data_IF_765739949711
#
_entry.id   IF_765739949711
#
_cell.length_a   1.000
_cell.length_b   1.000
_cell.length_c   1.000
_cell.angle_alpha   90.00
_cell.angle_beta   90.00
_cell.angle_gamma   90.00
#
_symmetry.space_group_name_H-M   'P 1'
#
loop_
_entity.id
_entity.type
_entity.pdbx_description
1 polymer ?
#
# COMPACT_ATOMS: atom_id res chain seq x y z
N UNK A 1 -37.02 1.49 44.86
CA UNK A 1 -36.37 0.00 44.81
C UNK A 1 -36.01 -0.49 43.67
N UNK A 2 -34.18 -0.52 43.60
CA UNK A 2 -33.77 -1.32 44.55
C UNK A 2 -32.07 -0.32 43.82
N UNK A 3 -31.90 0.85 44.79
CA UNK A 3 -30.45 1.29 43.98
C UNK A 3 -29.25 -0.03 44.98
N UNK A 4 -27.76 0.21 44.44
CA UNK A 4 -27.06 -0.37 44.84
C UNK A 4 -25.72 0.65 44.65
N UNK A 5 -25.39 1.13 45.26
CA UNK A 5 -24.51 1.55 45.95
C UNK A 5 -22.99 0.91 45.89
N UNK A 6 -21.69 1.74 45.51
CA UNK A 6 -20.08 1.43 45.71
C UNK A 6 -19.69 0.96 46.73
N UNK A 7 -18.83 0.00 46.65
CA UNK A 7 -17.19 0.67 47.20
C UNK A 7 -16.12 1.34 46.67
N UNK A 8 -15.65 2.54 46.73
CA UNK A 8 -15.04 3.12 46.80
C UNK A 8 -13.13 2.58 47.23
N UNK A 9 -12.58 1.69 46.86
CA UNK A 9 -11.09 1.59 47.93
C UNK A 9 -9.74 2.66 47.56
N UNK A 10 -9.46 3.33 48.22
CA UNK A 10 -8.07 4.15 47.89
C UNK A 10 -7.20 3.07 47.89
N UNK A 11 -6.06 2.82 47.60
CA UNK A 11 -5.02 2.48 47.69
C UNK A 11 -3.82 2.90 46.42
N UNK A 12 -3.13 3.61 47.06
CA UNK A 12 -1.66 4.45 46.75
C UNK A 12 -1.00 3.25 45.28
N UNK A 13 -0.33 4.67 44.70
CA UNK A 13 1.00 4.07 44.49
C UNK A 13 1.68 3.35 43.22
N UNK A 14 1.26 4.06 42.43
CA UNK A 14 2.85 3.78 41.17
C UNK A 14 3.33 5.15 40.46
N UNK A 15 3.50 6.16 40.48
CA UNK A 15 4.14 7.13 39.62
C UNK A 15 4.96 6.25 38.85
N UNK A 16 3.66 5.75 37.58
CA UNK A 16 4.85 5.13 36.63
C UNK A 16 5.21 6.54 35.57
N UNK A 17 6.31 6.56 35.54
CA UNK A 17 7.20 7.29 34.44
C UNK A 17 6.69 7.07 33.67
N UNK A 18 5.40 7.59 32.76
CA UNK A 18 5.40 7.46 31.46
C UNK A 18 6.66 8.17 30.44
N UNK A 19 8.05 6.93 30.76
CA UNK A 19 8.54 7.15 29.16
C UNK A 19 8.11 7.14 28.36
N UNK A 20 7.82 8.16 27.50
CA UNK A 20 7.32 8.29 26.44
C UNK A 20 8.13 7.19 25.26
N UNK A 21 7.76 6.09 24.98
CA UNK A 21 8.14 5.20 23.87
C UNK A 21 8.71 6.19 22.99
N UNK A 22 10.21 6.11 22.90
CA UNK A 22 11.13 7.19 21.85
C UNK A 22 10.31 6.05 20.59
N UNK A 23 9.88 7.47 19.83
CA UNK A 23 8.80 6.94 18.70
C UNK A 23 9.86 6.69 17.57
N UNK A 24 10.06 5.17 17.31
CA UNK A 24 10.85 4.74 16.01
C UNK A 24 10.10 5.46 14.78
N UNK A 25 10.52 6.42 14.39
CA UNK A 25 10.01 7.03 12.75
C UNK A 25 10.99 6.07 12.04
N UNK A 26 10.21 5.35 11.57
CA UNK A 26 10.73 4.51 10.53
C UNK A 26 11.41 5.71 9.28
N UNK A 27 12.54 5.70 9.15
CA UNK A 27 13.62 6.66 8.26
C UNK A 27 13.57 5.89 7.10
N UNK A 28 12.89 6.06 6.19
CA UNK A 28 13.14 5.05 4.42
C UNK A 28 14.46 6.10 4.26
N UNK A 29 15.23 5.48 3.53
CA UNK A 29 16.34 5.88 2.54
C UNK A 29 16.62 5.19 1.83
N UNK A 30 16.90 6.27 0.63
CA UNK A 30 17.15 5.97 -0.86
C UNK A 30 18.69 6.12 -0.78
N UNK A 31 19.02 4.87 -2.06
CA UNK A 31 20.46 4.81 -2.23
C UNK A 31 19.75 5.06 -3.86
N UNK A 32 21.37 6.17 -4.66
CA UNK A 32 21.40 6.99 -5.94
C UNK A 32 22.12 5.36 -6.72
N UNK A 33 21.16 5.15 -7.44
CA UNK A 33 21.74 4.16 -8.73
C UNK A 33 22.01 4.48 -9.73
N UNK A 34 22.38 5.54 -10.62
CA UNK A 34 22.93 6.11 -11.41
C UNK A 34 24.34 6.88 -10.81
N UNK A 35 25.34 6.86 -12.16
CA UNK A 35 25.93 8.09 -11.71
C UNK A 35 26.17 8.92 -11.56
N UNK A 36 24.87 9.56 -11.79
CA UNK A 36 24.93 10.90 -11.48
C UNK A 36 23.27 11.29 -11.42
N UNK A 37 22.56 11.47 -10.48
CA UNK A 37 21.40 11.82 -9.82
C UNK A 37 21.24 13.12 -9.41
N UNK A 38 20.67 14.29 -10.48
CA UNK A 38 20.36 15.16 -10.11
C UNK A 38 19.26 15.54 -9.04
N UNK A 39 19.27 16.37 -7.98
CA UNK A 39 18.23 16.66 -6.97
C UNK A 39 17.51 18.04 -7.54
N UNK A 40 15.97 18.31 -8.04
CA UNK A 40 16.05 19.65 -8.30
C UNK A 40 15.03 20.39 -7.17
N UNK A 41 15.63 21.75 -7.50
CA UNK A 41 14.66 22.12 -6.35
C UNK A 41 12.74 22.20 -6.04
N UNK A 42 12.39 22.13 -7.52
CA UNK A 42 10.73 21.62 -7.04
C UNK A 42 10.78 20.23 -8.32
N UNK A 43 9.49 19.46 -7.92
CA UNK A 43 9.76 18.25 -8.51
C UNK A 43 9.35 18.54 -10.05
N UNK A 44 10.20 19.17 -11.39
CA UNK A 44 10.33 19.46 -12.67
C UNK A 44 11.63 19.37 -13.51
N UNK A 45 11.63 18.51 -14.58
CA UNK A 45 13.09 18.90 -15.55
C UNK A 45 13.74 19.38 -15.41
N UNK A 46 12.80 20.59 -15.40
CA UNK A 46 13.50 22.74 -15.73
C UNK A 46 13.75 23.21 -14.49
N UNK A 47 13.40 22.23 -13.82
CA UNK A 47 14.10 22.77 -12.05
C UNK A 47 15.25 23.29 -12.01
N UNK A 48 15.86 24.12 -11.46
CA UNK A 48 17.15 24.21 -10.74
C UNK A 48 17.65 23.22 -9.97
N UNK A 49 18.91 22.63 -10.30
CA UNK A 49 19.75 21.35 -9.68
C UNK A 49 20.22 21.93 -8.80
N UNK A 50 19.80 21.08 -6.95
CA UNK A 50 20.44 22.03 -5.47
C UNK A 50 21.70 21.63 -5.66
N UNK A 51 21.84 19.89 -5.76
CA UNK A 51 23.36 19.11 -5.57
C UNK A 51 23.00 18.10 -6.72
N UNK A 52 24.28 16.98 -6.95
CA UNK A 52 23.81 16.07 -7.83
C UNK A 52 24.70 15.04 -7.13
N UNK A 53 23.91 13.54 -6.33
CA UNK A 53 24.43 12.84 -6.37
C UNK A 53 24.92 11.75 -6.94
N UNK A 54 25.78 11.04 -6.59
CA UNK A 54 26.90 10.29 -7.11
C UNK A 54 25.83 8.92 -6.97
N UNK A 55 26.48 7.70 -7.73
CA UNK A 55 26.24 6.26 -7.23
C UNK A 55 26.29 5.20 -6.22
N UNK A 56 24.98 5.05 -5.38
CA UNK A 56 25.74 4.73 -3.69
C UNK A 56 25.55 5.73 -2.89
N UNK A 57 25.11 6.59 -3.41
CA UNK A 57 24.84 8.29 -2.13
C UNK A 57 23.75 7.95 -1.39
N UNK A 58 23.32 8.05 -0.10
CA UNK A 58 22.36 7.51 0.63
C UNK A 58 21.53 8.90 1.09
N UNK A 59 20.50 8.77 0.57
CA UNK A 59 19.68 10.34 1.43
C UNK A 59 18.02 9.76 1.80
N UNK A 60 17.48 10.41 2.73
CA UNK A 60 16.53 10.04 3.47
C UNK A 60 15.43 10.71 2.69
N UNK A 61 14.22 9.83 2.71
CA UNK A 61 13.08 9.90 1.91
C UNK A 61 12.18 10.66 3.08
N UNK A 62 11.80 11.74 2.64
CA UNK A 62 11.28 13.24 3.30
C UNK A 62 9.36 13.20 3.73
N UNK A 63 9.13 12.48 2.30
CA UNK A 63 7.76 12.21 2.04
C UNK A 63 7.79 10.49 1.30
N UNK A 64 6.84 10.24 2.39
CA UNK A 64 6.20 9.13 1.95
C UNK A 64 5.66 8.56 0.16
N UNK A 65 4.74 10.03 -0.45
CA UNK A 65 4.18 10.15 -1.39
C UNK A 65 5.11 10.68 -2.31
N UNK A 66 4.80 10.51 -3.45
CA UNK A 66 5.14 11.02 -5.07
C UNK A 66 5.16 11.90 -5.35
N UNK A 67 5.65 12.95 -5.56
CA UNK A 67 5.06 14.25 -6.27
C UNK A 67 5.20 13.51 -7.99
N UNK A 68 4.35 14.56 -8.55
CA UNK A 68 4.01 14.15 -9.87
C UNK A 68 4.14 12.69 -10.47
N UNK A 69 3.87 11.76 -9.54
CA UNK A 69 3.65 10.00 -10.10
C UNK A 69 5.01 9.75 -9.91
N UNK A 70 6.54 10.68 -9.87
CA UNK A 70 7.49 9.59 -10.11
C UNK A 70 8.57 10.21 -9.71
N UNK A 71 8.74 11.65 -8.97
CA UNK A 71 9.37 12.42 -7.70
C UNK A 71 9.39 11.49 -6.48
N UNK A 72 10.22 11.58 -5.58
CA UNK A 72 10.57 11.69 -4.08
C UNK A 72 11.36 12.85 -3.57
N UNK A 73 10.76 13.57 -2.25
CA UNK A 73 11.20 14.16 -1.47
C UNK A 73 12.42 13.50 -0.75
N UNK A 74 13.32 14.71 -0.72
CA UNK A 74 14.33 14.15 -0.07
C UNK A 74 15.07 14.89 1.06
N UNK A 75 16.00 14.56 1.75
CA UNK A 75 16.98 15.22 2.95
C UNK A 75 17.61 14.83 3.13
N UNK A 76 19.38 15.36 3.06
CA UNK A 76 20.44 14.54 2.54
C UNK A 76 20.93 15.68 3.13
N UNK A 77 22.75 15.80 3.33
CA UNK A 77 23.99 16.35 3.83
C UNK A 77 24.46 16.54 2.80
N UNK A 78 24.83 17.67 2.26
CA UNK A 78 25.65 18.13 0.84
C UNK A 78 26.87 17.80 1.24
N UNK A 79 27.75 17.52 0.04
CA UNK A 79 28.91 17.02 -0.12
C UNK A 79 29.47 18.55 0.34
N UNK A 80 29.32 18.70 -0.91
CA UNK A 80 29.74 20.33 -1.26
C UNK A 80 30.02 21.00 0.21
N UNK A 81 28.74 21.82 0.76
CA UNK A 81 28.87 22.49 1.74
C UNK A 81 28.51 21.60 2.94
N UNK A 82 28.39 20.78 3.53
CA UNK A 82 28.07 20.31 4.37
C UNK A 82 26.62 20.64 5.21
N UNK A 83 26.00 21.19 4.97
CA UNK A 83 24.49 21.33 4.87
C UNK A 83 23.92 20.26 4.52
N UNK A 84 22.42 20.50 5.57
CA UNK A 84 21.44 19.86 5.28
C UNK A 84 20.77 20.22 4.04
N UNK A 85 20.69 19.64 3.01
CA UNK A 85 19.61 20.53 2.14
C UNK A 85 18.66 19.05 1.36
N UNK A 86 17.26 20.00 0.87
CA UNK A 86 16.48 19.19 0.51
C UNK A 86 15.61 19.30 -0.90
N UNK A 87 15.27 18.32 -1.49
CA UNK A 87 15.07 18.59 -3.41
C UNK A 87 14.41 17.35 -3.25
N UNK A 88 14.40 17.34 -4.78
CA UNK A 88 13.12 16.87 -4.89
C UNK A 88 14.25 15.47 -6.34
N UNK A 89 13.94 14.00 -6.36
CA UNK A 89 14.88 13.16 -7.07
C UNK A 89 13.82 11.99 -7.96
N UNK A 90 14.17 11.96 -9.15
CA UNK A 90 13.57 10.68 -10.27
C UNK A 90 13.38 8.98 -9.06
N UNK A 91 12.20 9.12 -9.25
CA UNK A 91 12.21 7.68 -8.97
C UNK A 91 13.25 6.56 -9.40
N UNK A 92 12.56 6.82 -10.60
CA UNK A 92 13.99 5.64 -11.35
C UNK A 92 15.18 5.56 -11.31
N UNK A 93 15.92 6.61 -10.83
CA UNK A 93 17.38 7.01 -10.57
C UNK A 93 17.44 6.48 -9.00
N UNK A 94 16.76 6.01 -8.15
CA UNK A 94 17.11 6.11 -6.89
C UNK A 94 16.37 4.49 -6.64
N UNK A 95 16.88 4.00 -5.25
CA UNK A 95 16.08 2.74 -4.60
C UNK A 95 15.91 2.75 -3.66
N UNK A 96 14.90 1.61 -3.12
CA UNK A 96 14.87 2.16 -1.24
C UNK A 96 15.58 1.26 -0.95
N UNK A 97 16.87 1.55 0.22
CA UNK A 97 17.36 0.53 1.32
C UNK A 97 16.59 0.11 2.13
N UNK A 98 15.37 0.95 2.89
CA UNK A 98 15.16 0.30 4.35
C UNK A 98 13.24 -0.07 4.03
N UNK A 99 13.52 -0.51 2.77
CA UNK A 99 11.61 -1.29 2.53
C UNK A 99 11.32 -2.33 3.42
N UNK A 100 12.18 -3.29 4.20
CA UNK A 100 12.73 -4.06 4.47
C UNK A 100 13.22 -4.12 5.89
N UNK A 101 12.14 -3.09 6.70
CA UNK A 101 12.58 -3.79 8.19
C UNK A 101 11.78 -5.18 7.43
N UNK A 102 12.96 -6.47 7.54
CA UNK A 102 12.68 -7.71 8.14
C UNK A 102 12.32 -8.11 9.13
N UNK A 103 10.89 -7.57 9.46
CA UNK A 103 10.46 -8.59 10.16
C UNK A 103 10.30 -9.57 9.69
N UNK A 104 11.52 -10.54 10.05
CA UNK A 104 11.44 -11.84 9.87
C UNK A 104 10.29 -12.43 10.86
N UNK A 105 9.45 -12.51 9.89
CA UNK A 105 7.90 -13.44 10.94
C UNK A 105 8.58 -14.46 11.10
N UNK A 106 9.08 -14.82 11.93
CA UNK A 106 9.31 -16.17 12.23
C UNK A 106 8.81 -17.23 12.35
N UNK A 107 7.32 -16.80 12.24
CA UNK A 107 6.08 -17.89 12.01
C UNK A 107 6.57 -18.27 10.76
N UNK A 108 6.45 -19.45 10.69
CA UNK A 108 6.89 -20.41 8.80
C UNK A 108 5.83 -19.71 8.15
N UNK A 109 6.24 -19.04 7.16
CA UNK A 109 5.37 -18.79 6.07
C UNK A 109 4.61 -19.87 5.98
N UNK A 110 2.84 -19.69 5.87
CA UNK A 110 2.08 -20.71 5.40
C UNK A 110 2.27 -21.16 4.36
N UNK A 111 1.72 -22.73 4.38
CA UNK A 111 2.64 -23.62 2.99
C UNK A 111 1.60 -23.33 1.83
N UNK A 112 2.52 -23.50 0.71
CA UNK A 112 1.34 -22.65 -0.64
C UNK A 112 0.62 -23.71 -0.42
N UNK A 113 -0.77 -23.22 -0.89
CA UNK A 113 -2.00 -23.69 -1.74
C UNK A 113 -2.10 -24.73 -2.54
N UNK A 114 -1.81 -25.48 -2.92
CA UNK A 114 -2.04 -26.80 -3.97
C UNK A 114 -3.13 -26.09 -5.06
N UNK A 115 -4.40 -25.99 -4.60
CA UNK A 115 -6.12 -25.95 -5.23
C UNK A 115 -6.63 -24.98 -4.32
N UNK A 116 -6.29 -23.47 -4.40
CA UNK A 116 -6.87 -22.63 -3.95
C UNK A 116 -8.12 -22.52 -4.89
N UNK A 117 -9.15 -22.75 -3.40
CA UNK A 117 -10.93 -22.48 -4.06
C UNK A 117 -10.85 -21.21 -5.14
N UNK A 118 -12.14 -20.98 -5.46
CA UNK A 118 -12.35 -19.92 -6.00
C UNK A 118 -12.79 -18.70 -5.65
N UNK A 119 -13.11 -17.62 -6.06
CA UNK A 119 -13.52 -16.62 -5.21
C UNK A 119 -14.86 -16.63 -5.53
N UNK A 120 -15.85 -16.56 -4.19
CA UNK A 120 -17.36 -16.64 -4.03
C UNK A 120 -17.96 -15.70 -4.62
N UNK A 121 -17.95 -15.47 -5.85
CA UNK A 121 -18.89 -13.88 -6.61
C UNK A 121 -20.10 -14.37 -6.90
N UNK A 122 -21.18 -15.46 -6.86
CA UNK A 122 -22.23 -15.93 -6.83
C UNK A 122 -23.31 -14.64 -6.17
N UNK A 123 -24.01 -14.08 -6.60
CA UNK A 123 -24.73 -13.37 -6.13
C UNK A 123 -24.26 -12.18 -5.48
N UNK A 124 -23.34 -11.77 -5.64
CA UNK A 124 -22.26 -10.81 -4.60
C UNK A 124 -22.73 -9.55 -5.25
N UNK A 125 -23.14 -8.70 -4.38
CA UNK A 125 -23.60 -7.24 -4.36
C UNK A 125 -22.17 -6.35 -4.66
N UNK A 126 -22.19 -5.36 -4.81
CA UNK A 126 -21.05 -4.37 -4.48
C UNK A 126 -20.89 -3.46 -3.13
N UNK A 127 -20.21 -3.82 -2.45
CA UNK A 127 -19.79 -3.12 -0.91
C UNK A 127 -20.54 -1.67 -1.04
N UNK A 128 -21.13 -1.30 -0.18
CA UNK A 128 -21.55 -0.35 0.81
C UNK A 128 -20.75 0.06 1.21
N UNK A 129 -20.07 1.08 1.09
CA UNK A 129 -18.98 1.86 2.24
C UNK A 129 -19.49 2.91 2.20
N UNK A 130 -20.31 3.90 3.45
CA UNK A 130 -19.75 5.15 4.22
C UNK A 130 -18.87 5.60 3.63
N UNK A 131 -18.60 6.49 3.01
CA UNK A 131 -17.23 7.59 3.14
C UNK A 131 -17.19 8.59 4.45
N UNK A 132 -16.12 9.03 5.10
CA UNK A 132 -15.81 10.00 5.82
C UNK A 132 -16.36 9.46 7.00
N UNK A 133 -16.66 8.62 7.84
CA UNK A 133 -16.90 7.48 8.88
C UNK A 133 -15.49 7.84 9.83
N UNK A 134 -16.02 8.00 10.98
CA UNK A 134 -14.87 8.93 11.76
C UNK A 134 -13.80 7.39 12.45
N UNK A 135 -12.70 7.14 12.62
CA UNK A 135 -12.36 5.98 13.24
C UNK A 135 -12.88 4.91 14.81
N UNK A 136 -13.64 5.87 15.48
CA UNK A 136 -14.53 5.77 16.48
C UNK A 136 -15.93 4.66 15.98
N UNK A 137 -16.29 4.85 14.96
CA UNK A 137 -17.20 3.96 14.24
C UNK A 137 -16.57 2.34 13.91
N UNK A 138 -15.63 2.79 13.12
CA UNK A 138 -14.58 1.58 12.13
C UNK A 138 -14.76 1.04 13.79
N UNK A 139 -13.77 1.10 14.84
CA UNK A 139 -13.33 0.09 15.81
C UNK A 139 -14.25 0.02 16.53
N UNK A 140 -15.64 0.36 16.88
CA UNK A 140 -17.10 -0.01 17.36
C UNK A 140 -17.17 -1.41 16.70
N UNK A 141 -17.15 -1.87 15.35
CA UNK A 141 -17.67 -2.21 14.75
C UNK A 141 -16.85 -3.79 14.23
N UNK A 142 -15.51 -3.27 14.19
CA UNK A 142 -14.24 -4.27 13.67
C UNK A 142 -13.63 -4.39 15.07
N UNK A 143 -13.86 -4.08 16.00
CA UNK A 143 -13.06 -4.11 17.24
C UNK A 143 -11.72 -3.46 17.26
N UNK A 144 -10.59 -4.08 17.81
CA UNK A 144 -9.30 -3.90 17.97
C UNK A 144 -8.52 -4.53 16.65
N UNK A 145 -7.72 -3.34 15.51
CA UNK A 145 -7.05 -3.72 14.82
C UNK A 145 -6.10 -4.84 14.96
N UNK A 146 -5.44 -5.97 14.43
CA UNK A 146 -4.10 -6.34 13.74
C UNK A 146 -3.31 -5.40 14.39
N UNK A 147 -2.98 -4.36 13.58
CA UNK A 147 -1.89 -3.81 13.05
C UNK A 147 -2.40 -2.04 13.14
N UNK A 148 -1.58 -1.50 13.32
CA UNK A 148 -2.31 0.10 13.40
C UNK A 148 -0.66 1.27 12.95
N UNK A 149 -0.92 2.02 11.81
CA UNK A 149 0.14 2.59 11.28
C UNK A 149 -0.15 4.34 10.91
N UNK A 150 0.69 4.91 11.23
CA UNK A 150 0.25 6.39 10.87
C UNK A 150 1.49 6.84 9.77
N UNK A 151 1.00 7.25 8.92
CA UNK A 151 1.58 8.20 8.14
C UNK A 151 1.32 9.41 7.52
N UNK A 152 2.20 10.51 7.59
CA UNK A 152 1.59 12.26 7.49
C UNK A 152 0.04 11.98 7.94
N UNK A 153 -0.75 12.61 7.43
CA UNK A 153 -1.85 12.75 7.83
C UNK A 153 -3.00 11.30 7.63
N UNK A 154 -2.34 10.58 7.69
CA UNK A 154 -3.13 9.25 7.24
C UNK A 154 -2.57 8.32 8.43
N UNK A 155 -3.83 7.50 8.72
CA UNK A 155 -3.97 6.78 9.40
C UNK A 155 -4.14 5.19 8.68
N UNK A 156 -3.70 3.62 8.91
CA UNK A 156 -4.17 2.86 8.22
C UNK A 156 -4.47 1.67 9.54
N UNK A 157 -5.71 1.20 9.46
CA UNK A 157 -6.00 -0.09 10.49
C UNK A 157 -5.91 -1.23 9.50
N UNK A 158 -5.66 -2.17 10.29
CA UNK A 158 -5.41 -3.30 9.34
C UNK A 158 -6.15 -5.14 10.40
N UNK A 159 -7.25 -5.65 9.80
CA UNK A 159 -7.60 -6.39 10.27
C UNK A 159 -7.58 -7.81 9.33
N UNK A 160 -7.34 -8.89 9.81
CA UNK A 160 -7.29 -10.19 9.13
C UNK A 160 -8.92 -11.00 8.91
N UNK A 161 -9.68 -10.99 7.76
CA UNK A 161 -10.44 -10.98 7.12
C UNK A 161 -10.55 -11.94 6.47
N UNK A 162 -11.80 -12.99 6.29
CA UNK A 162 -12.67 -13.63 5.01
C UNK A 162 -13.37 -13.03 4.20
N UNK A 163 -13.08 -13.11 3.14
CA UNK A 163 -14.07 -12.27 2.05
C UNK A 163 -14.00 -13.20 0.90
N UNK A 164 -15.21 -13.27 0.91
CA UNK A 164 -15.24 -13.89 -0.49
C UNK A 164 -14.94 -15.68 -1.15
N UNK A 165 -14.54 -15.91 0.51
CA UNK A 165 -14.42 -17.58 0.57
C UNK A 165 -12.58 -17.62 0.67
N UNK A 166 -11.58 -16.40 0.93
CA UNK A 166 -10.77 -16.37 0.36
C UNK A 166 -9.83 -15.33 1.94
N UNK A 167 -8.78 -15.85 2.57
CA UNK A 167 -7.83 -14.98 3.72
C UNK A 167 -7.65 -14.02 2.83
N UNK A 168 -7.83 -12.80 3.68
CA UNK A 168 -7.32 -11.13 3.01
C UNK A 168 -6.94 -10.48 4.56
N UNK A 169 -6.53 -9.55 3.93
CA UNK A 169 -5.85 -8.62 5.08
C UNK A 169 -6.61 -7.17 4.45
N UNK A 170 -7.45 -6.50 5.21
CA UNK A 170 -8.28 -5.25 5.14
C UNK A 170 -7.81 -4.39 5.31
N UNK A 171 -7.32 -3.11 5.12
CA UNK A 171 -7.17 -2.38 5.56
C UNK A 171 -7.86 -0.86 5.24
N UNK A 172 -8.26 -0.17 6.30
CA UNK A 172 -9.42 1.07 6.33
C UNK A 172 -7.72 2.09 6.37
N UNK A 173 -8.22 2.79 5.19
CA UNK A 173 -7.30 4.15 5.01
C UNK A 173 -7.56 5.21 5.89
N UNK A 174 -7.66 6.13 6.57
CA UNK A 174 -7.83 6.74 7.70
C UNK A 174 -7.36 8.36 6.82
N UNK A 175 -8.06 9.57 6.29
CA UNK A 175 -7.36 10.71 5.89
C UNK A 175 -8.06 11.75 6.51
N UNK A 176 -7.42 12.27 7.82
CA UNK A 176 -7.95 13.56 8.99
C UNK A 176 -8.90 12.73 9.59
N UNK A 177 -8.48 11.52 10.08
CA UNK A 177 -9.05 10.25 11.07
C UNK A 177 -10.73 10.45 10.74
N UNK A 178 -11.37 10.35 8.89
CA UNK A 178 -12.32 10.17 8.47
C UNK A 178 -11.62 8.92 6.85
N UNK A 179 -12.99 8.11 7.22
CA UNK A 179 -12.68 6.90 5.99
C UNK A 179 -12.31 7.57 4.62
N UNK A 180 -11.50 7.16 4.11
CA UNK A 180 -11.07 8.09 2.43
C UNK A 180 -11.03 6.75 1.31
N UNK A 181 -10.34 5.10 2.18
CA UNK A 181 -10.35 4.20 1.24
C UNK A 181 -10.27 3.21 1.81
N UNK A 182 -10.57 1.94 1.36
CA UNK A 182 -10.37 0.40 1.91
C UNK A 182 -9.36 -0.17 0.74
N UNK A 183 -8.48 -0.70 1.50
CA UNK A 183 -7.71 -1.63 0.48
C UNK A 183 -7.93 -3.04 0.98
N UNK A 184 -7.76 -3.74 0.19
CA UNK A 184 -8.35 -5.28 0.42
C UNK A 184 -7.18 -6.06 -0.22
N UNK A 185 -5.67 -7.07 0.40
CA UNK A 185 -5.24 -7.78 -0.24
C UNK A 185 -5.12 -9.17 0.05
N UNK A 186 -5.17 -9.70 -0.93
CA UNK A 186 -5.22 -11.53 -0.92
C UNK A 186 -4.05 -12.03 0.27
N UNK A 187 -4.23 -12.58 0.94
CA UNK A 187 -3.00 -13.16 1.91
C UNK A 187 -2.69 -14.84 1.54
N UNK A 188 -3.28 -15.30 0.28
CA UNK A 188 -3.21 -16.57 -0.08
C UNK A 188 -2.03 -16.50 -0.42
N UNK A 189 -1.05 -18.12 -0.37
CA UNK A 189 0.06 -18.11 -1.42
C UNK A 189 -0.56 -19.48 -1.93
N UNK A 190 -0.49 -19.55 -3.45
CA UNK A 190 -1.00 -20.28 -4.40
C UNK A 190 0.37 -20.63 -4.70
N UNK A 191 0.70 -22.33 -4.80
CA UNK A 191 2.03 -23.45 -5.62
C UNK A 191 1.80 -23.13 -7.19
N UNK A 192 0.55 -23.29 -7.70
CA UNK A 192 0.31 -23.10 -9.09
C UNK A 192 0.16 -21.22 -9.16
N UNK A 193 0.94 -20.19 -10.01
CA UNK A 193 1.09 -18.98 -9.97
C UNK A 193 0.16 -18.28 -11.24
N UNK A 194 -0.36 -19.14 -12.10
CA UNK A 194 -1.27 -18.71 -12.86
C UNK A 194 -2.57 -18.66 -12.05
N UNK A 195 -3.01 -19.39 -10.93
CA UNK A 195 -4.46 -19.14 -10.50
C UNK A 195 -4.57 -17.84 -9.90
N UNK A 196 -3.49 -16.58 -9.30
CA UNK A 196 -3.62 -15.68 -9.26
C UNK A 196 -4.24 -14.76 -10.45
N UNK A 197 -3.29 -15.13 -11.99
CA UNK A 197 -3.85 -14.53 -13.19
C UNK A 197 -5.40 -15.01 -13.09
N UNK A 198 -5.68 -16.14 -13.28
CA UNK A 198 -6.93 -17.01 -13.27
C UNK A 198 -8.35 -15.91 -12.34
N UNK A 199 -7.79 -15.81 -11.06
CA UNK A 199 -8.61 -15.07 -9.75
C UNK A 199 -8.62 -13.37 -10.07
N UNK A 200 -7.32 -12.34 -10.76
CA UNK A 200 -7.01 -11.35 -11.19
C UNK A 200 -8.47 -11.15 -12.53
N UNK A 201 -8.26 -12.37 -13.23
CA UNK A 201 -9.44 -12.22 -14.22
C UNK A 201 -10.91 -12.39 -13.81
N UNK A 202 -11.40 -13.07 -12.76
CA UNK A 202 -12.57 -13.64 -12.43
C UNK A 202 -12.94 -12.33 -11.85
N UNK A 203 -12.11 -11.70 -11.24
CA UNK A 203 -12.70 -10.40 -10.32
C UNK A 203 -12.98 -9.18 -11.24
N UNK A 204 -11.81 -9.15 -12.44
CA UNK A 204 -12.57 -8.05 -13.08
C UNK A 204 -13.38 -8.28 -14.30
N UNK A 205 -13.90 -9.91 -14.39
CA UNK A 205 -15.02 -9.79 -15.29
C UNK A 205 -16.47 -10.07 -14.59
N UNK A 206 -16.47 -9.79 -13.51
CA UNK A 206 -17.66 -9.86 -12.15
C UNK A 206 -17.75 -8.56 -12.08
N UNK A 207 -16.83 -7.97 -11.83
CA UNK A 207 -16.53 -5.96 -11.67
C UNK A 207 -17.16 -5.33 -13.26
N UNK A 208 -16.56 -6.04 -13.98
CA UNK A 208 -17.25 -5.57 -15.20
C UNK A 208 -18.73 -5.51 -15.85
N UNK A 209 -18.56 -6.81 -15.43
CA UNK A 209 -20.70 -7.64 -15.28
C UNK A 209 -21.46 -6.32 -14.20
N UNK A 210 -21.25 -5.72 -13.63
CA UNK A 210 -21.81 -5.01 -12.38
C UNK A 210 -21.48 -3.13 -12.85
N UNK A 211 -20.62 -3.12 -13.16
CA UNK A 211 -19.83 -1.78 -13.65
C UNK A 211 -19.49 -1.26 -14.96
N UNK A 212 -19.75 -1.94 -16.02
CA UNK A 212 -19.29 -1.58 -17.37
C UNK A 212 -17.93 -1.85 -17.79
N UNK A 213 -17.02 -1.70 -19.02
CA UNK A 213 -15.87 -1.65 -19.09
C UNK A 213 -15.16 -0.64 -18.16
N UNK A 214 -13.64 -0.77 -17.76
CA UNK A 214 -12.93 0.15 -17.13
C UNK A 214 -12.11 1.02 -17.61
N UNK A 215 -12.14 2.30 -17.12
CA UNK A 215 -11.45 3.45 -17.29
C UNK A 215 -10.24 2.96 -17.61
N UNK A 216 -9.70 2.48 -17.02
CA UNK A 216 -8.60 1.75 -17.01
C UNK A 216 -7.57 0.35 -17.32
N UNK A 217 -7.57 -0.25 -18.53
CA UNK A 217 -6.89 -1.72 -18.36
C UNK A 217 -5.25 -2.09 -18.87
N UNK A 218 -4.75 -1.83 -18.04
CA UNK A 218 -3.06 -1.48 -18.13
C UNK A 218 -2.62 -3.27 -17.65
N UNK A 219 -1.68 -3.53 -18.87
CA UNK A 219 -1.25 -4.95 -19.23
C UNK A 219 -0.05 -4.34 -19.29
N UNK A 220 0.57 -4.18 -17.94
CA UNK A 220 2.04 -3.48 -18.37
C UNK A 220 3.04 -5.11 -18.34
N UNK A 221 4.01 -4.95 -19.31
CA UNK A 221 5.39 -5.77 -19.64
C UNK A 221 6.40 -4.92 -19.72
N UNK A 222 7.36 -5.24 -18.23
CA UNK A 222 8.62 -5.09 -18.34
C UNK A 222 10.05 -5.47 -19.30
N UNK A 223 9.46 -6.07 -19.71
CA UNK A 223 10.33 -7.04 -21.36
C UNK A 223 9.08 -7.03 -22.33
N UNK A 224 9.24 -6.48 -23.37
CA UNK A 224 8.46 -7.17 -24.50
C UNK A 224 8.65 -8.68 -25.17
N UNK A 225 10.02 -8.90 -25.20
CA UNK A 225 10.20 -10.25 -25.93
C UNK A 225 9.26 -11.38 -25.25
N UNK A 226 8.81 -11.12 -24.07
CA UNK A 226 8.60 -12.27 -22.46
C UNK A 226 7.12 -11.74 -23.39
N UNK A 227 6.31 -10.96 -23.51
CA UNK A 227 5.01 -10.71 -23.85
C UNK A 227 4.52 -11.45 -25.22
N UNK A 228 5.36 -11.85 -26.28
CA UNK A 228 5.37 -12.76 -27.61
C UNK A 228 5.12 -14.00 -27.20
N UNK A 229 5.35 -14.36 -26.06
CA UNK A 229 5.68 -16.68 -25.70
C UNK A 229 4.28 -16.55 -25.16
N UNK A 230 3.46 -15.95 -24.28
CA UNK A 230 1.83 -15.87 -24.38
C UNK A 230 1.92 -16.80 -22.91
N UNK A 231 3.18 -17.80 -22.17
CA UNK A 231 3.09 -19.11 -21.78
C UNK A 231 3.70 -18.53 -20.40
N UNK A 232 2.66 -19.07 -19.17
CA UNK A 232 3.29 -19.01 -17.65
C UNK A 232 3.16 -17.59 -17.01
N UNK A 233 2.20 -16.43 -17.25
CA UNK A 233 1.77 -15.54 -16.99
C UNK A 233 1.90 -15.38 -15.19
N UNK A 234 2.08 -16.41 -14.50
CA UNK A 234 2.05 -16.32 -13.45
C UNK A 234 3.84 -16.79 -12.95
N UNK A 235 4.49 -16.90 -13.44
CA UNK A 235 5.79 -16.66 -13.67
C UNK A 235 6.33 -15.27 -14.25
N UNK A 236 5.92 -14.94 -14.87
CA UNK A 236 6.00 -13.26 -15.52
C UNK A 236 5.61 -12.09 -14.36
N UNK A 237 4.52 -12.67 -13.69
CA UNK A 237 4.07 -12.04 -12.45
C UNK A 237 4.83 -11.95 -11.58
N UNK A 238 5.58 -13.23 -10.70
CA UNK A 238 6.52 -13.32 -9.82
C UNK A 238 7.84 -12.76 -10.26
N UNK A 239 8.37 -13.12 -11.22
CA UNK A 239 9.58 -12.70 -12.01
C UNK A 239 9.21 -10.60 -12.36
N UNK A 240 8.38 -10.41 -12.04
CA UNK A 240 7.91 -8.65 -11.62
C UNK A 240 7.81 -8.21 -13.16
N UNK A 241 8.07 -8.97 -14.30
CA UNK A 241 8.14 -9.12 -15.64
C UNK A 241 6.65 -8.38 -16.37
N UNK A 242 5.44 -8.46 -15.14
CA UNK A 242 4.19 -8.12 -15.74
C UNK A 242 3.59 -7.82 -14.63
N UNK A 243 2.44 -6.73 -15.14
CA UNK A 243 1.72 -6.46 -14.18
C UNK A 243 0.64 -6.17 -14.80
N UNK A 244 -0.63 -6.50 -14.03
CA UNK A 244 -1.92 -6.28 -14.57
C UNK A 244 -2.46 -5.38 -13.73
N UNK A 245 -3.38 -4.16 -13.89
CA UNK A 245 -4.40 -3.12 -13.09
C UNK A 245 -5.56 -2.72 -13.84
N UNK A 246 -6.86 -2.79 -13.39
CA UNK A 246 -8.21 -2.75 -14.13
C UNK A 246 -8.84 -1.53 -12.66
N UNK A 247 -9.51 -0.54 -13.69
CA UNK A 247 -9.90 0.60 -12.82
C UNK A 247 -11.28 0.65 -12.97
N UNK A 248 -12.21 1.48 -12.33
CA UNK A 248 -13.41 1.93 -12.46
C UNK A 248 -13.98 3.02 -11.88
N UNK A 249 -15.01 3.67 -12.33
CA UNK A 249 -15.19 5.00 -11.58
C UNK A 249 -16.78 4.97 -11.67
N UNK A 250 -17.50 4.43 -10.88
CA UNK A 250 -18.77 4.68 -10.78
C UNK A 250 -19.43 5.70 -9.71
N UNK A 251 -20.24 6.40 -9.42
CA UNK A 251 -20.79 7.18 -9.03
C UNK A 251 -19.55 8.39 -7.90
N UNK A 252 -19.26 8.37 -7.12
CA UNK A 252 -18.46 8.48 -6.36
C UNK A 252 -17.49 7.91 -5.71
N UNK A 253 -17.17 6.81 -6.36
CA UNK A 253 -16.68 5.76 -5.79
C UNK A 253 -15.35 5.59 -6.99
N UNK A 254 -14.14 4.74 -6.59
CA UNK A 254 -13.23 4.58 -7.23
C UNK A 254 -12.36 3.15 -6.87
N UNK A 255 -12.73 2.45 -7.88
CA UNK A 255 -12.11 1.11 -7.12
C UNK A 255 -11.14 0.42 -8.85
N UNK A 256 -9.99 -0.34 -8.10
CA UNK A 256 -8.78 -0.12 -8.15
C UNK A 256 -8.77 -2.06 -8.11
N UNK A 257 -8.45 -2.81 -8.77
CA UNK A 257 -7.78 -3.98 -9.03
C UNK A 257 -6.57 -3.90 -9.39
N UNK A 258 -5.38 -5.18 -8.69
CA UNK A 258 -3.70 -4.93 -9.40
C UNK A 258 -3.01 -6.39 -9.12
N UNK A 259 -2.73 -7.07 -9.96
CA UNK A 259 -1.84 -8.06 -9.95
C UNK A 259 -0.19 -7.68 -10.18
N UNK A 260 0.70 -8.07 -9.43
CA UNK A 260 1.80 -7.65 -9.41
C UNK A 260 2.90 -8.47 -8.95
N UNK A 261 4.23 -8.74 -8.72
CA UNK A 261 4.82 -9.27 -7.81
C UNK A 261 6.44 -8.94 -8.39
N UNK A 262 7.45 -9.01 -7.17
CA UNK A 262 8.43 -9.43 -7.63
C UNK A 262 9.20 -10.73 -6.76
N UNK A 263 10.56 -11.00 -6.79
CA UNK A 263 10.92 -11.93 -5.79
C UNK A 263 10.23 -13.07 -5.70
N UNK A 264 9.32 -13.78 -6.46
CA UNK A 264 8.64 -14.85 -6.14
C UNK A 264 7.40 -15.15 -5.33
N UNK A 265 7.44 -13.50 -4.96
CA UNK A 265 6.09 -12.67 -3.67
C UNK A 265 4.98 -11.82 -4.81
N UNK A 266 3.58 -12.00 -4.66
CA UNK A 266 3.10 -11.85 -5.80
C UNK A 266 1.38 -11.20 -4.68
N UNK A 267 1.58 -9.84 -5.13
CA UNK A 267 1.00 -9.13 -4.38
C UNK A 267 -0.87 -8.49 -5.33
N UNK A 268 -1.78 -9.48 -4.64
CA UNK A 268 -3.07 -9.38 -5.61
C UNK A 268 -3.64 -8.13 -4.78
N UNK A 269 -4.17 -6.97 -4.83
CA UNK A 269 -4.96 -5.98 -4.45
C UNK A 269 -6.14 -5.52 -4.97
N UNK A 270 -7.13 -5.01 -3.80
CA UNK A 270 -8.34 -4.37 -4.58
C UNK A 270 -8.54 -3.01 -3.47
N UNK A 271 -8.71 -2.04 -4.21
CA UNK A 271 -8.54 -0.31 -3.36
C UNK A 271 -10.26 -0.18 -3.74
N UNK A 272 -10.98 0.67 -2.91
CA UNK A 272 -11.97 1.15 -3.10
C UNK A 272 -12.11 2.38 -2.10
N UNK A 273 -11.71 3.56 -2.81
CA UNK A 273 -11.93 4.55 -2.75
C UNK A 273 -13.09 6.17 -2.95
N UNK A 274 -12.94 7.16 -1.84
CA UNK A 274 -13.98 8.14 -2.04
C UNK A 274 -12.96 8.67 -3.20
N UNK A 275 -13.76 8.98 -4.15
CA UNK A 275 -13.22 10.10 -5.54
C UNK A 275 -13.29 10.97 -5.17
N UNK A 276 -14.09 12.23 -4.02
CA UNK A 276 -14.17 13.56 -3.00
C UNK A 276 -12.87 13.86 -2.47
N UNK A 277 -12.27 12.36 -1.79
CA UNK A 277 -11.21 12.71 -1.01
C UNK A 277 -10.18 12.42 -1.90
N UNK A 278 -9.71 11.75 -2.85
CA UNK A 278 -8.94 12.14 -3.97
C UNK A 278 -8.48 12.75 -4.66
N UNK A 279 -7.13 13.65 -4.70
CA UNK A 279 -6.53 14.82 -5.47
C UNK A 279 -6.93 13.95 -7.15
N UNK A 280 -7.32 14.78 -8.18
CA UNK A 280 -7.57 14.00 -9.56
C UNK A 280 -6.08 13.81 -10.26
N UNK A 281 -4.85 14.05 -9.38
CA UNK A 281 -3.74 14.01 -10.54
C UNK A 281 -2.78 12.73 -9.35
N UNK A 282 -3.70 11.70 -8.81
CA UNK A 282 -3.25 10.96 -8.36
C UNK A 282 -3.27 9.82 -9.27
N UNK A 283 -2.94 9.24 -10.15
CA UNK A 283 -2.72 7.99 -10.90
C UNK A 283 -1.57 8.40 -11.77
#
# INVERSE_FOLDING_TARGET
MKAMRFPVLFLLGACVVLASAARAEIVVRLEATAESVPVHLEPDDGSPVVETLSRGDVVKLSSPIKFRTHWYYVLFVSSRSGRTLTGYVVDGLVRKLNSTLKVVDLTPAAPAIDDPAEFDLRGTALPEIEWGVPESVILRSEGRPFDREHSGDMEFLRYHRELLGKKCLVTYVLIGRKLGSVRIHLLERYANKDRYVADYNSVRDFLNAKLGSPRYDNVIWKDRAYAERGDDLGTAVTSGTLSLSSEWAYRDMGLRISLSGENSEVLFAAEISDLKTRNPTSF
#
